data_IF_375267737978
#
_entry.id   IF_375267737978
#
_cell.length_a   1.000
_cell.length_b   1.000
_cell.length_c   1.000
_cell.angle_alpha   90.00
_cell.angle_beta   90.00
_cell.angle_gamma   90.00
#
_symmetry.space_group_name_H-M   'P 1'
#
loop_
_entity.id
_entity.type
_entity.pdbx_description
1 polymer ?
#
# COMPACT_ATOMS: atom_id res chain seq x y z
N UNK A 1 -26.48 6.04 16.77
CA UNK A 1 -25.44 4.65 17.65
C UNK A 1 -24.76 4.21 17.04
N UNK A 2 -24.62 3.70 15.38
CA UNK A 2 -23.47 2.89 15.23
C UNK A 2 -22.47 3.46 15.01
N UNK A 3 -22.20 4.95 14.69
CA UNK A 3 -21.19 6.13 14.58
C UNK A 3 -21.06 6.10 16.40
N UNK A 4 -21.09 6.29 16.90
CA UNK A 4 -21.25 6.81 18.40
C UNK A 4 -20.21 5.85 19.01
N UNK A 5 -20.89 4.52 18.62
CA UNK A 5 -20.28 3.89 19.15
C UNK A 5 -18.79 3.03 18.39
N UNK A 6 -18.42 3.43 17.38
CA UNK A 6 -17.64 2.98 16.73
C UNK A 6 -16.50 4.24 16.97
N UNK A 7 -16.73 5.24 17.60
CA UNK A 7 -15.73 6.03 17.42
C UNK A 7 -15.25 5.97 18.94
N UNK A 8 -15.60 5.17 19.36
CA UNK A 8 -14.53 4.88 21.44
C UNK A 8 -13.78 4.04 20.64
N UNK A 9 -13.46 3.45 19.86
CA UNK A 9 -12.56 2.37 19.29
C UNK A 9 -11.37 3.19 18.92
N UNK A 10 -11.55 4.79 18.35
CA UNK A 10 -10.21 5.23 17.84
C UNK A 10 -9.40 5.73 18.65
N UNK A 11 -8.37 6.05 18.49
CA UNK A 11 -7.50 6.46 18.97
C UNK A 11 -7.52 8.10 19.67
N UNK A 12 -7.98 8.80 18.32
CA UNK A 12 -8.54 10.52 18.90
C UNK A 12 -9.87 10.00 18.29
N UNK A 13 -11.44 10.22 19.00
CA UNK A 13 -12.67 10.69 18.57
C UNK A 13 -12.91 11.50 17.75
N UNK A 14 -12.38 12.65 18.14
CA UNK A 14 -12.72 14.16 17.31
C UNK A 14 -11.82 14.10 16.31
N UNK A 15 -10.98 13.52 15.94
CA UNK A 15 -10.30 13.48 14.71
C UNK A 15 -10.54 12.70 13.49
N UNK A 16 -11.41 11.34 14.08
CA UNK A 16 -12.08 10.50 13.71
C UNK A 16 -13.36 10.58 12.84
N UNK A 17 -13.94 12.18 13.79
CA UNK A 17 -14.89 12.49 13.26
C UNK A 17 -14.94 13.26 11.91
N UNK A 18 -13.97 14.67 12.54
CA UNK A 18 -13.30 15.23 11.45
C UNK A 18 -12.96 14.51 9.70
N UNK A 19 -11.97 13.77 9.71
CA UNK A 19 -11.67 12.53 8.84
C UNK A 19 -12.75 11.85 8.09
N UNK A 20 -13.87 11.84 9.06
CA UNK A 20 -14.91 11.09 8.62
C UNK A 20 -16.11 11.80 7.48
N UNK A 21 -16.23 13.01 7.87
CA UNK A 21 -16.70 14.03 7.51
C UNK A 21 -16.53 14.47 6.18
N UNK A 22 -14.82 14.49 6.27
CA UNK A 22 -14.19 14.62 5.29
C UNK A 22 -14.37 13.35 3.72
N UNK A 23 -14.20 12.45 4.44
CA UNK A 23 -14.50 10.95 3.65
C UNK A 23 -16.01 10.91 2.86
N UNK A 24 -16.80 11.17 3.45
CA UNK A 24 -17.96 11.53 3.17
C UNK A 24 -18.23 12.11 1.92
N UNK A 25 -18.14 13.61 2.37
CA UNK A 25 -17.53 14.56 1.12
C UNK A 25 -16.73 14.44 -0.29
N UNK A 26 -15.89 13.73 0.38
CA UNK A 26 -15.12 12.66 -1.04
C UNK A 26 -15.99 11.61 -2.10
N UNK A 27 -16.29 10.88 -1.35
CA UNK A 27 -17.37 10.14 -1.66
C UNK A 27 -18.45 10.42 -2.18
N UNK A 28 -19.33 11.85 -1.77
CA UNK A 28 -20.64 12.72 -2.66
C UNK A 28 -20.14 13.39 -3.86
N UNK A 29 -18.58 14.41 -3.95
CA UNK A 29 -18.19 14.59 -5.13
C UNK A 29 -18.23 13.90 -5.98
N UNK A 30 -17.59 12.26 -5.40
CA UNK A 30 -17.31 11.48 -6.42
C UNK A 30 -18.33 10.79 -7.34
N UNK A 31 -18.16 11.19 -8.87
CA UNK A 31 -19.45 11.17 -9.09
C UNK A 31 -19.84 9.64 -10.15
N UNK A 32 -18.87 8.77 -9.63
CA UNK A 32 -18.66 7.20 -9.90
C UNK A 32 -19.61 6.60 -9.00
N UNK A 33 -20.81 5.81 -9.51
CA UNK A 33 -21.74 5.19 -8.97
C UNK A 33 -21.09 3.79 -8.39
N UNK A 34 -20.09 3.56 -8.68
CA UNK A 34 -19.28 2.35 -8.11
C UNK A 34 -19.17 2.61 -6.78
N UNK A 35 -17.97 3.71 -6.45
CA UNK A 35 -17.70 4.22 -5.58
C UNK A 35 -18.42 4.34 -4.27
N UNK A 36 -19.83 4.83 -4.78
CA UNK A 36 -20.75 5.35 -3.56
C UNK A 36 -21.77 4.28 -3.22
N UNK A 37 -21.55 2.71 -3.75
CA UNK A 37 -22.39 1.80 -3.17
C UNK A 37 -21.63 1.21 -2.27
N UNK A 38 -20.24 1.22 -2.64
CA UNK A 38 -18.90 0.39 -2.08
C UNK A 38 -18.73 0.97 -0.91
N UNK A 39 -18.66 2.45 -0.85
CA UNK A 39 -18.80 3.58 0.70
C UNK A 39 -19.83 3.07 1.73
N UNK A 40 -21.40 3.29 0.88
CA UNK A 40 -22.33 3.01 1.99
C UNK A 40 -22.54 1.37 2.41
N UNK A 41 -22.15 0.60 1.53
CA UNK A 41 -21.43 -1.17 1.78
C UNK A 41 -20.77 -0.64 3.27
N UNK A 42 -19.50 -0.26 3.41
CA UNK A 42 -18.44 -0.47 4.18
C UNK A 42 -19.34 0.74 5.35
N UNK A 43 -19.79 1.52 5.26
CA UNK A 43 -20.53 2.16 6.13
C UNK A 43 -21.41 1.73 6.99
N UNK A 44 -22.07 0.77 6.40
CA UNK A 44 -23.46 0.19 6.78
C UNK A 44 -22.87 -1.54 7.57
N UNK A 45 -21.62 -1.86 7.01
CA UNK A 45 -21.71 -3.22 7.65
C UNK A 45 -20.85 -3.10 9.07
N UNK A 46 -21.28 -3.27 9.89
CA UNK A 46 -20.95 -3.59 11.44
C UNK A 46 -19.63 -3.97 11.96
N UNK A 47 -19.13 -4.85 10.96
CA UNK A 47 -17.73 -5.19 11.31
C UNK A 47 -16.09 -4.26 10.51
N UNK A 48 -16.75 -3.67 9.26
CA UNK A 48 -15.68 -2.56 8.36
C UNK A 48 -15.67 -1.54 8.78
N UNK A 49 -17.29 -0.72 9.46
CA UNK A 49 -17.00 0.59 9.74
C UNK A 49 -16.63 0.58 11.27
N UNK A 50 -15.91 0.15 12.39
CA UNK A 50 -15.16 0.44 13.52
C UNK A 50 -13.82 0.16 12.80
N UNK A 51 -13.53 -0.17 12.39
CA UNK A 51 -11.95 -0.26 11.09
C UNK A 51 -11.84 0.98 10.89
N UNK A 52 -12.96 1.55 9.72
CA UNK A 52 -12.92 2.67 9.24
C UNK A 52 -12.59 3.49 10.49
N UNK A 53 -13.27 3.76 11.43
CA UNK A 53 -13.45 4.88 12.61
C UNK A 53 -12.06 5.09 13.29
N UNK A 54 -11.42 3.51 13.30
CA UNK A 54 -10.10 3.49 14.10
C UNK A 54 -8.67 4.44 13.35
N UNK A 55 -9.10 4.00 11.56
CA UNK A 55 -7.65 3.80 10.68
C UNK A 55 -7.91 5.73 10.90
N UNK A 56 -9.33 6.55 10.67
CA UNK A 56 -9.55 7.42 10.69
C UNK A 56 -9.00 8.15 11.49
N UNK A 57 -9.05 8.07 13.25
CA UNK A 57 -8.43 8.44 14.21
C UNK A 57 -7.14 8.18 14.29
N UNK A 58 -6.50 7.60 13.16
CA UNK A 58 -4.93 6.79 14.01
C UNK A 58 -4.16 7.73 13.51
N UNK A 59 -3.99 8.27 12.45
CA UNK A 59 -2.79 8.95 11.51
C UNK A 59 -2.94 9.91 10.52
N UNK A 60 -2.77 11.57 10.97
CA UNK A 60 -3.18 12.42 9.77
C UNK A 60 -2.11 12.08 8.28
N UNK A 61 -1.09 11.10 8.42
CA UNK A 61 -0.54 10.39 7.08
C UNK A 61 -1.33 9.58 6.10
N UNK A 62 -1.86 8.53 7.16
CA UNK A 62 -3.14 7.90 6.72
C UNK A 62 -4.35 8.48 6.14
N UNK A 63 -4.58 9.29 6.69
CA UNK A 63 -6.08 10.39 6.03
C UNK A 63 -5.36 10.98 4.80
N UNK A 64 -4.16 12.03 4.97
CA UNK A 64 -3.79 13.08 3.90
C UNK A 64 -3.56 12.55 2.73
N UNK A 65 -2.36 11.54 2.67
CA UNK A 65 -1.64 10.84 1.70
C UNK A 65 -2.18 9.77 1.19
N UNK A 66 -3.17 9.02 2.11
CA UNK A 66 -3.73 7.67 1.29
C UNK A 66 -4.77 7.75 1.33
N UNK A 67 -6.00 8.05 2.29
CA UNK A 67 -7.22 8.02 2.37
C UNK A 67 -7.95 9.06 1.26
N UNK A 68 -7.29 10.16 1.83
CA UNK A 68 -8.17 11.14 0.09
C UNK A 68 -8.01 10.98 -1.13
N UNK A 69 -6.35 10.65 -1.44
CA UNK A 69 -5.59 10.28 -3.06
C UNK A 69 -6.66 8.55 -3.62
N UNK A 70 -6.66 7.75 -2.41
CA UNK A 70 -6.87 6.40 -3.16
C UNK A 70 -8.31 5.65 -2.16
N UNK A 71 -9.37 6.44 -2.48
CA UNK A 71 -9.93 6.01 -1.53
C UNK A 71 -10.64 4.80 -2.02
N UNK A 72 -10.74 4.56 -3.19
CA UNK A 72 -11.26 3.83 -4.60
C UNK A 72 -10.48 2.59 -4.13
N UNK A 73 -9.64 2.01 -3.59
CA UNK A 73 -8.96 1.43 -3.33
C UNK A 73 -8.90 0.87 -1.97
N UNK A 74 -9.35 1.93 -0.74
CA UNK A 74 -9.52 1.78 0.37
C UNK A 74 -10.53 0.40 0.70
N UNK A 75 -11.83 0.45 0.21
CA UNK A 75 -12.98 -0.05 0.46
C UNK A 75 -12.81 -1.72 0.10
N UNK A 76 -11.87 -2.24 -0.80
CA UNK A 76 -12.02 -3.07 -1.06
C UNK A 76 -11.10 -3.75 -0.23
N UNK A 77 -9.93 -3.07 0.41
CA UNK A 77 -8.95 -3.68 1.53
C UNK A 77 -9.37 -3.75 2.70
N UNK A 78 -10.23 -3.06 3.37
CA UNK A 78 -10.99 -3.19 4.44
C UNK A 78 -11.80 -4.28 4.77
N UNK A 79 -12.77 -4.85 3.43
CA UNK A 79 -13.71 -6.16 3.41
C UNK A 79 -12.44 -7.40 3.30
N UNK A 80 -11.03 -6.83 2.66
CA UNK A 80 -10.41 -8.15 2.52
C UNK A 80 -9.10 -8.02 3.34
N UNK A 81 -8.79 -7.43 3.96
CA UNK A 81 -7.66 -7.49 5.08
C UNK A 81 -7.40 -8.39 6.09
N UNK A 82 -8.75 -9.05 6.22
CA UNK A 82 -8.86 -10.32 7.37
C UNK A 82 -8.42 -11.63 7.33
N UNK A 83 -8.63 -12.01 6.07
CA UNK A 83 -7.74 -13.36 5.54
C UNK A 83 -6.27 -13.13 5.32
N UNK A 84 -5.74 -11.63 4.92
CA UNK A 84 -4.58 -11.48 4.03
C UNK A 84 -3.45 -11.51 5.57
N UNK A 85 -2.50 -12.18 5.55
CA UNK A 85 -1.17 -12.22 6.57
C UNK A 85 -0.63 -10.82 6.44
N UNK A 86 0.37 -10.29 7.47
CA UNK A 86 1.37 -8.70 7.83
C UNK A 86 2.05 -9.07 6.97
N UNK A 87 2.53 -9.59 6.93
CA UNK A 87 4.17 -10.52 5.96
C UNK A 87 3.93 -11.29 5.13
N UNK A 88 3.54 -10.78 4.07
CA UNK A 88 3.65 -11.54 2.20
C UNK A 88 4.96 -12.32 2.18
N UNK A 89 5.36 -13.87 1.93
CA UNK A 89 6.31 -14.38 1.21
C UNK A 89 6.85 -13.43 0.34
N UNK A 90 8.28 -12.76 -0.08
CA UNK A 90 8.36 -11.79 -0.89
C UNK A 90 8.17 -12.89 -2.57
N UNK A 91 8.58 -13.91 -2.56
CA UNK A 91 7.77 -14.89 -3.82
C UNK A 91 6.61 -14.42 -4.16
N UNK A 92 5.42 -14.48 -3.67
CA UNK A 92 4.51 -13.95 -3.19
C UNK A 92 3.62 -12.54 -3.85
N UNK A 93 4.86 -11.55 -3.21
CA UNK A 93 4.62 -10.11 -3.84
C UNK A 93 5.31 -10.20 -4.98
N UNK A 94 6.25 -10.91 -5.49
CA UNK A 94 7.00 -10.74 -6.70
C UNK A 94 5.79 -11.43 -7.88
N UNK A 95 5.32 -12.26 -7.57
CA UNK A 95 4.21 -13.04 -8.21
C UNK A 95 3.17 -12.09 -8.31
N UNK A 96 2.78 -11.53 -7.24
CA UNK A 96 1.33 -10.25 -7.62
C UNK A 96 2.05 -9.08 -8.51
N UNK A 97 3.07 -8.28 -8.27
CA UNK A 97 3.70 -7.19 -8.96
C UNK A 97 4.25 -7.69 -10.51
N UNK A 98 4.70 -8.74 -10.70
CA UNK A 98 4.82 -9.23 -11.81
C UNK A 98 3.79 -9.62 -12.82
N UNK A 99 2.86 -10.08 -12.19
CA UNK A 99 1.01 -10.07 -12.59
C UNK A 99 0.85 -8.93 -13.28
N UNK A 100 0.87 -8.08 -12.32
CA UNK A 100 0.03 -6.21 -12.65
C UNK A 100 1.08 -5.83 -13.53
N UNK A 101 2.71 -5.86 -13.61
CA UNK A 101 3.42 -5.32 -15.02
C UNK A 101 3.28 -6.00 -16.17
N UNK A 102 3.31 -6.99 -16.28
CA UNK A 102 3.37 -7.47 -17.73
C UNK A 102 2.28 -7.41 -18.52
N UNK A 103 0.52 -6.96 -17.57
CA UNK A 103 -0.32 -6.09 -18.21
C UNK A 103 -0.19 -4.88 -19.16
N UNK A 104 0.66 -4.54 -18.17
CA UNK A 104 1.16 -2.69 -18.46
C UNK A 104 2.18 -2.94 -20.06
N UNK A 105 1.21 -2.14 -21.09
CA UNK A 105 2.55 -2.44 -22.81
C UNK A 105 3.08 -0.94 -22.52
N UNK A 106 2.92 -0.40 -21.87
CA UNK A 106 4.11 1.42 -21.95
C UNK A 106 5.05 1.32 -20.99
N UNK A 107 6.31 2.00 -21.00
CA UNK A 107 6.63 2.03 -19.52
C UNK A 107 6.26 3.11 -18.56
N UNK A 108 5.14 4.33 -19.29
CA UNK A 108 4.56 4.72 -18.00
C UNK A 108 3.62 3.76 -17.41
N UNK A 109 2.56 3.12 -18.04
CA UNK A 109 1.83 2.15 -17.62
C UNK A 109 2.54 0.83 -16.03
N UNK A 110 3.90 0.80 -16.56
CA UNK A 110 4.09 -0.31 -15.50
C UNK A 110 4.76 0.41 -14.20
N UNK A 111 5.40 1.91 -14.74
CA UNK A 111 5.98 2.52 -13.50
C UNK A 111 4.56 3.00 -12.65
N UNK A 112 2.99 3.36 -13.34
CA UNK A 112 1.75 3.59 -12.62
C UNK A 112 1.67 2.34 -11.75
N UNK A 113 1.77 0.93 -12.38
CA UNK A 113 1.26 -0.50 -11.72
C UNK A 113 2.42 -0.84 -10.77
N UNK A 114 3.44 -0.48 -10.58
CA UNK A 114 4.69 -0.39 -10.14
C UNK A 114 3.78 0.13 -8.66
N UNK A 115 3.48 1.29 -9.30
CA UNK A 115 3.41 2.41 -7.59
C UNK A 115 2.15 2.00 -7.22
N UNK A 116 0.88 1.75 -7.73
CA UNK A 116 -0.36 1.29 -7.15
C UNK A 116 -0.23 0.11 -6.16
N UNK A 117 0.53 -0.70 -6.98
CA UNK A 117 1.29 -2.01 -6.01
C UNK A 117 2.04 -1.94 -4.48
N UNK A 118 2.61 -0.73 -4.84
CA UNK A 118 3.32 -0.29 -3.62
C UNK A 118 2.61 0.56 -2.37
N UNK A 119 1.56 1.03 -2.91
CA UNK A 119 0.66 1.77 -2.47
C UNK A 119 -0.43 0.77 -1.72
N UNK A 120 -0.73 0.17 -2.67
CA UNK A 120 -1.75 -1.08 -2.18
C UNK A 120 -1.26 -1.99 -0.98
N UNK A 121 -0.19 -2.43 -0.76
CA UNK A 121 0.35 -3.02 -0.18
C UNK A 121 0.77 -2.77 1.28
N UNK A 122 1.58 -1.15 0.85
CA UNK A 122 1.74 -0.62 2.05
C UNK A 122 0.86 -0.41 2.78
N UNK A 123 -0.72 -0.15 2.59
CA UNK A 123 -1.97 0.56 3.29
C UNK A 123 -2.20 -1.04 4.21
N UNK A 124 -2.11 -2.04 3.07
CA UNK A 124 -2.32 -3.25 3.96
C UNK A 124 -1.65 -3.75 5.51
N UNK A 125 -0.19 -3.55 4.96
CA UNK A 125 0.47 -3.64 6.34
C UNK A 125 0.16 -2.79 7.47
N UNK A 126 -0.50 -1.22 6.96
CA UNK A 126 -0.35 -0.13 8.27
C UNK A 126 -2.02 -0.67 8.52
N UNK A 127 -3.10 -1.17 7.49
CA UNK A 127 -4.28 -1.19 8.29
C UNK A 127 -3.92 -2.82 9.04
N UNK A 128 -3.18 -3.51 9.23
CA UNK A 128 -2.62 -4.85 9.74
C UNK A 128 -2.72 -4.67 11.01
N UNK A 129 -1.22 -3.52 10.79
CA UNK A 129 -0.62 -3.18 12.20
C UNK A 129 -1.72 -2.04 13.02
N UNK A 130 -2.47 -1.37 12.58
CA UNK A 130 -3.36 -0.77 13.69
C UNK A 130 -4.64 -1.84 13.78
N UNK A 131 -5.04 -2.57 12.85
CA UNK A 131 -6.19 -3.00 13.32
C UNK A 131 -5.84 -4.41 14.42
N UNK A 132 -5.33 -4.95 14.29
CA UNK A 132 -4.78 -6.09 15.10
C UNK A 132 -3.67 -5.60 15.81
N UNK A 133 -4.43 -5.67 17.88
CA UNK A 133 -3.25 -6.00 18.26
C UNK A 133 -2.17 -7.20 18.36
N UNK A 134 -2.17 -7.74 18.11
CA UNK A 134 -1.27 -8.94 18.42
C UNK A 134 -0.26 -8.51 17.04
N UNK A 135 -0.05 -7.86 16.38
CA UNK A 135 0.89 -7.28 15.09
C UNK A 135 1.77 -6.66 16.42
N UNK A 136 3.05 -6.96 16.29
CA UNK A 136 4.07 -6.19 17.12
C UNK A 136 5.14 -5.21 16.06
N UNK A 137 5.77 -4.30 16.34
CA UNK A 137 6.64 -3.46 15.97
C UNK A 137 7.50 -3.76 14.59
N UNK A 138 8.33 -5.31 15.19
CA UNK A 138 9.02 -5.43 14.53
C UNK A 138 8.69 -6.32 13.25
N UNK A 139 7.46 -7.11 13.32
CA UNK A 139 6.95 -8.00 12.32
C UNK A 139 6.38 -6.69 11.30
N UNK A 140 5.99 -5.78 11.45
CA UNK A 140 5.27 -4.38 10.79
C UNK A 140 6.42 -3.97 9.96
N UNK A 141 7.82 -3.79 10.63
CA UNK A 141 9.44 -3.10 10.09
C UNK A 141 9.69 -4.24 9.16
N UNK A 142 9.05 -5.87 9.46
CA UNK A 142 9.68 -6.41 8.44
C UNK A 142 8.75 -6.47 7.59
N UNK A 143 7.79 -6.32 7.07
CA UNK A 143 6.33 -6.48 6.53
C UNK A 143 6.74 -5.32 5.00
N UNK A 144 6.92 -4.13 5.65
CA UNK A 144 7.58 -3.07 4.84
C UNK A 144 8.95 -3.64 4.10
N UNK A 145 10.25 -4.26 4.47
CA UNK A 145 10.96 -3.85 4.35
C UNK A 145 11.27 -5.21 3.17
N UNK A 146 10.25 -6.09 3.45
CA UNK A 146 10.16 -7.14 2.37
C UNK A 146 9.46 -6.55 1.04
N UNK A 147 8.25 -5.67 1.10
CA UNK A 147 8.03 -5.16 0.26
C UNK A 147 9.11 -4.01 -0.24
N UNK A 148 9.50 -3.19 0.36
CA UNK A 148 10.84 -2.25 -0.13
C UNK A 148 11.73 -2.93 -1.42
N UNK A 149 12.20 -4.26 -0.85
CA UNK A 149 13.31 -5.30 -1.22
C UNK A 149 12.47 -5.68 -2.56
N UNK A 150 11.48 -5.90 -3.04
CA UNK A 150 10.51 -6.54 -4.40
C UNK A 150 10.20 -5.19 -5.42
N UNK A 151 10.05 -4.22 -4.56
CA UNK A 151 9.83 -2.89 -5.20
C UNK A 151 11.43 -2.65 -6.12
N UNK A 152 12.19 -2.45 -4.89
CA UNK A 152 13.43 -1.58 -5.70
C UNK A 152 14.36 -3.10 -6.69
N UNK A 153 13.75 -4.24 -6.31
CA UNK A 153 14.74 -5.51 -7.41
C UNK A 153 13.79 -4.97 -9.16
N UNK A 154 12.62 -5.00 -8.44
CA UNK A 154 11.64 -4.78 -10.18
C UNK A 154 12.09 -3.53 -10.46
N UNK A 155 12.08 -2.50 -9.88
CA UNK A 155 12.68 -1.22 -10.53
C UNK A 155 14.14 -1.08 -11.04
N UNK A 156 15.17 -1.51 -10.26
CA UNK A 156 16.26 -2.23 -11.20
C UNK A 156 16.83 -3.05 -11.99
N UNK A 157 15.17 -3.99 -12.13
CA UNK A 157 15.31 -4.70 -13.30
C UNK A 157 14.72 -3.77 -14.78
N UNK A 158 13.73 -3.25 -14.43
CA UNK A 158 13.19 -2.48 -15.43
C UNK A 158 13.59 -1.55 -16.00
N UNK A 159 14.10 -0.76 -15.30
CA UNK A 159 15.50 0.29 -15.71
C UNK A 159 16.78 -0.29 -16.47
N UNK A 160 17.36 -1.22 -15.85
CA UNK A 160 18.67 -1.59 -16.76
C UNK A 160 18.03 -2.61 -17.72
N UNK A 161 16.86 -2.84 -18.06
CA UNK A 161 16.06 -3.64 -19.67
C UNK A 161 16.40 -2.47 -20.21
N UNK A 162 15.83 -1.00 -20.07
CA UNK A 162 15.30 -0.24 -20.15
C UNK A 162 17.12 0.54 -21.37
N UNK A 163 18.16 0.50 -20.50
CA UNK A 163 19.25 0.77 -20.84
C UNK A 163 20.29 0.00 -21.48
N UNK A 164 19.55 -1.13 -21.24
CA UNK A 164 20.65 -2.16 -22.21
C UNK A 164 20.12 -2.27 -23.16
N UNK A 165 18.82 -2.02 -23.54
CA UNK A 165 17.99 -1.48 -25.00
C UNK A 165 18.58 -0.20 -25.71
N UNK A 166 19.02 0.72 -24.30
CA UNK A 166 19.69 2.29 -25.53
C UNK A 166 21.17 2.18 -25.61
N UNK A 167 21.61 1.47 -24.68
CA UNK A 167 23.02 1.36 -24.30
C UNK A 167 23.71 0.32 -24.67
N UNK A 168 23.39 -0.84 -25.08
CA UNK A 168 23.85 -2.13 -24.57
C UNK A 168 24.76 -2.67 -23.14
N UNK A 169 24.80 -3.68 -22.68
CA UNK A 169 25.26 -3.97 -21.83
C UNK A 169 26.49 -4.09 -20.82
N UNK A 170 26.30 -3.02 -19.52
CA UNK A 170 27.51 -2.69 -19.22
C UNK A 170 28.79 -3.59 -18.93
N UNK A 171 30.14 -3.75 -19.53
CA UNK A 171 30.72 -4.39 -19.33
C UNK A 171 32.39 -3.85 -18.72
N UNK A 172 32.91 -4.89 -18.59
CA UNK A 172 34.42 -4.11 -17.72
C UNK A 172 35.32 -4.38 -19.57
N UNK A 173 36.88 -4.21 -19.06
CA UNK A 173 37.74 -4.06 -20.21
C UNK A 173 37.88 -5.29 -21.15
N UNK A 174 37.89 -6.28 -20.48
CA UNK A 174 38.13 -7.28 -20.49
C UNK A 174 36.65 -8.34 -21.11
N UNK A 175 35.52 -7.45 -21.55
CA UNK A 175 34.22 -7.51 -21.90
C UNK A 175 33.62 -8.46 -21.64
N UNK A 176 33.95 -8.62 -19.94
CA UNK A 176 32.58 -9.42 -19.07
C UNK A 176 31.73 -8.40 -18.62
N UNK A 177 30.54 -9.43 -17.82
CA UNK A 177 29.53 -8.51 -17.60
C UNK A 177 30.03 -8.15 -16.66
N UNK A 178 29.78 -6.58 -16.67
CA UNK A 178 29.90 -5.59 -15.57
C UNK A 178 28.73 -5.79 -14.33
N UNK A 179 29.27 -6.08 -12.74
CA UNK A 179 28.27 -6.88 -12.24
C UNK A 179 28.00 -5.22 -11.45
N UNK A 180 26.74 -5.34 -10.88
CA UNK A 180 26.46 -3.84 -10.05
C UNK A 180 25.83 -3.80 -8.81
N UNK A 181 26.31 -3.69 -7.51
CA UNK A 181 25.12 -3.76 -6.48
C UNK A 181 24.47 -2.42 -6.23
N UNK A 182 23.00 -3.05 -5.17
CA UNK A 182 22.44 -2.08 -4.72
C UNK A 182 22.76 -2.34 -2.99
N UNK A 183 22.79 -1.13 -2.15
CA UNK A 183 22.99 -1.23 -0.70
C UNK A 183 22.33 -0.31 -0.27
N UNK A 184 21.52 -0.97 0.80
CA UNK A 184 20.59 -0.42 1.21
C UNK A 184 21.30 0.18 3.21
N UNK A 185 20.93 1.29 2.76
CA UNK A 185 21.65 1.99 4.16
C UNK A 185 20.51 2.62 5.00
N UNK A 186 20.59 3.08 6.56
CA UNK A 186 19.56 3.00 7.60
C UNK A 186 18.58 1.79 8.16
N UNK A 187 17.19 2.80 7.98
CA UNK A 187 15.96 1.84 8.14
C UNK A 187 16.06 0.46 7.27
N UNK A 188 16.47 0.98 6.13
CA UNK A 188 16.03 0.23 5.11
C UNK A 188 17.09 -1.45 4.96
N UNK A 189 18.67 -1.24 4.89
CA UNK A 189 19.76 -1.75 5.21
C UNK A 189 19.72 -2.69 6.76
N UNK A 190 19.09 -1.61 8.03
CA UNK A 190 19.00 -2.57 9.70
C UNK A 190 17.45 -3.66 9.21
N UNK A 191 16.26 -3.37 7.93
CA UNK A 191 15.54 -3.86 8.34
C UNK A 191 14.92 -3.63 9.00
N UNK A 192 15.05 -2.17 9.31
CA UNK A 192 13.53 -1.37 10.66
C UNK A 192 12.51 -0.35 9.83
N UNK A 193 12.21 -0.20 8.06
CA UNK A 193 11.49 0.42 8.09
C UNK A 193 9.85 0.92 8.30
#
# INVERSE_FOLDING_TARGET
KQFTHALTWASDPAKALASFDQFLDLIVKDQGKKSKSQALDVVSDKKTFPLLARLLGASDFLWEDFLRRQHDNLLPLLTEYQDAPLIKPQATLRKELGRLVMRAKTDEARKDALNQFKDHEMFRIDIKHIVEPSTNFPDFSLALTELAEVIMERSIADCSAKLEKSYGRPQLANKKPCPFAVLGLGKFGGREL
#
